data_IF_684737585308
#
_entry.id   IF_684737585308
#
_cell.length_a   1.000
_cell.length_b   1.000
_cell.length_c   1.000
_cell.angle_alpha   90.00
_cell.angle_beta   90.00
_cell.angle_gamma   90.00
#
_symmetry.space_group_name_H-M   'P 1'
#
loop_
_entity.id
_entity.type
_entity.pdbx_description
1 polymer ?
#
# COMPACT_ATOMS: atom_id res chain seq x y z
N UNK A 1 4.77 28.81 -29.28
CA UNK A 1 5.74 29.47 -28.13
C UNK A 1 7.40 29.73 -29.04
N UNK A 2 8.35 30.33 -28.88
CA UNK A 2 9.44 30.99 -29.49
C UNK A 2 10.51 30.11 -28.80
N UNK A 3 10.92 28.78 -29.32
CA UNK A 3 11.81 27.78 -28.88
C UNK A 3 12.76 28.68 -28.59
N UNK A 4 13.53 29.89 -28.96
CA UNK A 4 14.68 30.65 -28.17
C UNK A 4 14.52 31.22 -26.88
N UNK A 5 13.01 31.87 -26.60
CA UNK A 5 12.73 32.08 -25.53
C UNK A 5 12.79 31.34 -24.07
N UNK A 6 12.83 30.09 -24.70
CA UNK A 6 12.71 28.88 -23.45
C UNK A 6 14.66 28.89 -23.39
N UNK A 7 15.50 28.54 -24.46
CA UNK A 7 16.71 28.06 -24.30
C UNK A 7 16.85 29.39 -23.44
N UNK A 8 16.96 30.35 -23.74
CA UNK A 8 17.49 31.97 -23.06
C UNK A 8 17.38 31.84 -21.53
N UNK A 9 15.40 31.71 -21.30
CA UNK A 9 16.06 31.31 -20.02
C UNK A 9 16.02 30.72 -18.70
N UNK A 10 16.44 29.27 -19.75
CA UNK A 10 17.49 28.29 -18.72
C UNK A 10 18.61 28.61 -19.07
N UNK A 11 19.16 29.34 -19.88
CA UNK A 11 20.88 30.08 -19.82
C UNK A 11 20.62 31.21 -18.93
N UNK A 12 19.82 32.15 -18.64
CA UNK A 12 19.91 32.80 -17.52
C UNK A 12 19.61 32.10 -16.07
N UNK A 13 18.81 31.31 -15.70
CA UNK A 13 19.10 30.48 -14.17
C UNK A 13 20.16 29.50 -13.67
N UNK A 14 20.79 29.75 -15.28
CA UNK A 14 22.35 28.63 -15.07
C UNK A 14 23.17 29.63 -14.90
N UNK A 15 22.93 31.10 -15.10
CA UNK A 15 24.06 31.93 -14.81
C UNK A 15 23.66 32.91 -13.20
N UNK A 16 22.83 32.45 -12.87
CA UNK A 16 21.96 33.33 -11.26
C UNK A 16 21.56 34.42 -11.95
N UNK A 17 21.11 35.26 -12.78
CA UNK A 17 20.49 35.64 -13.82
C UNK A 17 18.70 35.84 -13.22
N UNK A 18 18.31 36.63 -11.70
CA UNK A 18 17.01 36.71 -11.45
C UNK A 18 16.22 37.72 -12.46
N UNK A 19 15.68 36.96 -13.66
CA UNK A 19 14.73 37.75 -14.10
C UNK A 19 13.51 37.22 -13.78
N UNK A 20 12.51 37.39 -13.39
CA UNK A 20 11.06 37.75 -12.87
C UNK A 20 10.54 36.78 -14.56
N UNK A 21 10.50 35.67 -14.81
CA UNK A 21 9.53 35.38 -15.86
C UNK A 21 8.01 35.39 -15.59
N UNK A 22 7.54 36.25 -16.73
CA UNK A 22 6.41 36.60 -16.70
C UNK A 22 5.26 36.40 -17.57
N UNK A 23 5.43 35.23 -18.18
CA UNK A 23 5.23 34.44 -19.32
C UNK A 23 5.07 33.30 -18.45
N UNK A 24 2.98 33.22 -18.03
CA UNK A 24 2.56 31.99 -17.84
C UNK A 24 3.06 30.56 -17.77
N UNK A 25 2.95 30.76 -19.45
CA UNK A 25 3.27 29.01 -19.88
C UNK A 25 4.68 28.50 -19.73
N UNK A 26 5.57 29.71 -19.93
CA UNK A 26 7.09 29.47 -20.26
C UNK A 26 7.06 29.16 -18.31
N UNK A 27 7.03 29.57 -17.77
CA UNK A 27 6.93 29.08 -16.30
C UNK A 27 6.49 27.87 -16.05
N UNK A 28 5.62 27.75 -16.09
CA UNK A 28 4.75 26.25 -16.30
C UNK A 28 5.92 24.92 -17.54
N UNK A 29 6.53 25.46 -17.85
CA UNK A 29 7.42 24.16 -19.01
C UNK A 29 8.25 24.40 -17.87
N UNK A 30 9.13 25.40 -17.48
CA UNK A 30 10.43 26.13 -16.73
C UNK A 30 10.15 24.93 -15.10
N UNK A 31 8.88 25.23 -14.40
CA UNK A 31 9.06 24.69 -13.83
C UNK A 31 8.62 22.94 -13.37
N UNK A 32 8.02 22.11 -14.65
CA UNK A 32 7.96 20.66 -14.97
C UNK A 32 9.79 20.28 -15.11
N UNK A 33 10.92 21.17 -15.51
CA UNK A 33 12.17 20.92 -16.07
C UNK A 33 12.55 20.90 -14.91
N UNK A 34 12.85 21.81 -14.26
CA UNK A 34 13.00 21.92 -12.78
C UNK A 34 12.93 21.36 -11.65
N UNK A 35 11.62 20.90 -11.53
CA UNK A 35 11.15 19.71 -10.90
C UNK A 35 11.49 18.49 -10.99
N UNK A 36 12.44 18.04 -11.90
CA UNK A 36 13.13 16.77 -11.72
C UNK A 36 14.47 17.15 -10.61
N UNK A 37 15.04 18.12 -11.15
CA UNK A 37 16.38 18.25 -10.46
C UNK A 37 15.86 19.11 -8.87
N UNK A 38 15.07 19.51 -8.59
CA UNK A 38 14.32 19.89 -7.27
C UNK A 38 14.05 18.57 -6.05
N UNK A 39 13.67 17.54 -7.12
CA UNK A 39 13.11 15.82 -6.46
C UNK A 39 14.29 15.19 -6.53
N UNK A 40 15.61 15.33 -7.19
CA UNK A 40 16.80 14.94 -6.88
C UNK A 40 18.10 15.79 -5.71
N UNK A 41 17.49 16.37 -5.73
CA UNK A 41 18.01 17.27 -4.81
C UNK A 41 17.51 17.14 -3.42
N UNK A 42 16.24 16.82 -3.24
CA UNK A 42 15.56 16.09 -1.98
C UNK A 42 15.76 15.24 -1.57
N UNK A 43 16.66 13.96 -2.75
CA UNK A 43 16.60 12.96 -2.08
C UNK A 43 17.92 12.95 -1.59
N UNK A 44 19.13 14.13 -2.05
CA UNK A 44 20.20 14.45 -1.75
C UNK A 44 20.23 15.26 -0.16
N UNK A 45 19.02 15.63 0.35
CA UNK A 45 19.09 16.45 1.39
C UNK A 45 18.88 15.83 2.39
N UNK A 46 18.36 14.54 2.20
CA UNK A 46 17.48 13.78 3.35
C UNK A 46 18.58 12.85 4.12
N UNK A 47 19.73 13.62 4.03
CA UNK A 47 20.87 12.54 5.16
C UNK A 47 21.94 13.44 6.35
N UNK A 48 21.11 14.48 7.06
CA UNK A 48 21.19 14.93 8.00
C UNK A 48 20.27 15.26 8.82
N UNK A 49 20.05 14.49 10.13
CA UNK A 49 19.76 14.85 11.24
C UNK A 49 19.28 13.77 11.77
N UNK A 50 19.75 13.95 13.63
CA UNK A 50 20.18 13.02 14.14
C UNK A 50 19.07 12.65 15.65
N UNK A 51 18.55 11.39 15.60
CA UNK A 51 18.28 11.09 16.51
C UNK A 51 17.84 9.44 16.70
N UNK A 52 18.22 8.46 17.56
CA UNK A 52 17.60 7.29 17.97
C UNK A 52 16.90 6.28 17.07
N UNK A 53 16.88 6.34 16.29
CA UNK A 53 16.84 5.16 15.17
C UNK A 53 17.45 3.66 15.01
N UNK A 54 16.69 2.79 15.23
CA UNK A 54 17.17 1.52 14.64
C UNK A 54 17.86 1.87 13.53
N UNK A 55 19.22 1.59 13.05
CA UNK A 55 19.78 1.42 11.99
C UNK A 55 19.42 0.57 11.00
N UNK A 56 18.58 1.39 9.92
CA UNK A 56 17.81 0.99 8.73
C UNK A 56 19.40 0.70 7.88
N UNK A 57 19.69 -0.89 7.94
CA UNK A 57 20.57 -2.02 7.53
C UNK A 57 19.68 -1.63 5.67
N UNK A 58 20.90 -0.96 5.27
CA UNK A 58 20.46 -1.72 3.49
C UNK A 58 20.47 -2.88 3.47
N UNK A 59 19.10 -3.39 3.01
CA UNK A 59 18.66 -4.87 2.66
C UNK A 59 18.22 -5.07 1.73
N UNK A 60 18.73 -6.11 1.36
CA UNK A 60 18.84 -6.99 -0.01
C UNK A 60 17.38 -6.94 -0.92
N UNK A 61 17.57 -6.40 -1.62
CA UNK A 61 15.63 -6.63 -2.17
C UNK A 61 15.77 -7.67 -3.11
N UNK A 62 14.53 -8.81 -3.06
CA UNK A 62 14.42 -9.44 -3.65
C UNK A 62 14.61 -9.67 -4.92
N UNK A 63 15.31 -10.74 -5.33
CA UNK A 63 15.73 -10.45 -7.01
C UNK A 63 14.93 -11.29 -7.78
N UNK A 64 14.25 -11.01 -8.97
CA UNK A 64 13.72 -12.01 -10.16
C UNK A 64 14.17 -13.04 -10.27
N UNK A 65 13.36 -14.28 -10.19
CA UNK A 65 13.94 -15.50 -10.69
C UNK A 65 15.00 -15.35 -11.65
N UNK A 66 15.93 -16.43 -11.67
CA UNK A 66 17.61 -16.28 -12.50
C UNK A 66 16.83 -17.49 -13.23
N UNK A 67 16.67 -17.76 -14.52
CA UNK A 67 17.28 -18.68 -15.63
C UNK A 67 15.82 -19.48 -16.46
N UNK A 68 15.94 -20.42 -17.27
CA UNK A 68 15.01 -20.22 -18.05
C UNK A 68 13.73 -20.52 -17.41
N UNK A 69 12.49 -20.10 -18.43
CA UNK A 69 11.20 -19.75 -17.67
C UNK A 69 11.09 -21.42 -17.47
N UNK A 70 10.47 -21.95 -16.26
CA UNK A 70 10.14 -23.09 -15.60
C UNK A 70 8.61 -23.68 -16.09
N UNK A 71 8.15 -24.47 -16.17
CA UNK A 71 6.63 -25.01 -15.69
C UNK A 71 6.43 -24.96 -14.65
N UNK A 72 5.59 -23.89 -14.59
CA UNK A 72 4.73 -23.31 -13.33
C UNK A 72 4.09 -24.17 -12.32
N UNK A 73 3.20 -25.11 -13.52
CA UNK A 73 2.49 -26.32 -12.25
C UNK A 73 3.32 -27.41 -11.80
N UNK A 74 4.40 -27.68 -12.19
CA UNK A 74 5.64 -28.79 -11.80
C UNK A 74 6.62 -27.68 -10.65
N UNK A 75 6.19 -26.02 -10.26
CA UNK A 75 6.76 -25.49 -9.16
C UNK A 75 6.24 -25.96 -7.62
N UNK A 76 7.13 -26.08 -7.06
CA UNK A 76 5.84 -25.32 -5.20
C UNK A 76 5.60 -24.11 -5.11
N UNK A 77 4.31 -23.68 -4.48
CA UNK A 77 3.62 -22.98 -4.55
C UNK A 77 4.57 -21.40 -4.20
N UNK A 78 5.44 -21.33 -3.45
CA UNK A 78 6.48 -20.56 -3.10
C UNK A 78 7.09 -20.14 -4.38
N UNK A 79 7.66 -20.65 -5.14
CA UNK A 79 8.55 -20.39 -5.85
C UNK A 79 7.55 -20.49 -7.26
N UNK A 80 6.64 -20.72 -7.54
CA UNK A 80 4.90 -19.99 -8.44
C UNK A 80 4.71 -18.50 -8.17
N UNK A 81 4.63 -18.13 -6.93
CA UNK A 81 4.67 -16.62 -6.89
C UNK A 81 5.50 -15.80 -6.75
N UNK A 82 7.00 -16.09 -6.71
CA UNK A 82 8.07 -15.71 -7.70
C UNK A 82 8.06 -15.41 -9.13
N UNK A 83 7.71 -16.26 -9.39
CA UNK A 83 7.85 -16.35 -10.95
C UNK A 83 6.46 -15.26 -11.61
N UNK A 84 5.14 -15.51 -10.52
CA UNK A 84 4.28 -14.42 -10.85
C UNK A 84 4.45 -13.17 -10.01
N UNK A 85 4.93 -12.70 -9.06
CA UNK A 85 4.96 -11.58 -8.36
C UNK A 85 6.47 -10.89 -8.43
N UNK A 86 7.32 -11.44 -8.65
CA UNK A 86 8.28 -11.04 -9.38
C UNK A 86 9.05 -10.26 -8.34
N UNK A 87 9.76 -9.13 -8.31
CA UNK A 87 9.98 -8.16 -6.90
C UNK A 87 9.05 -7.77 -6.20
N UNK A 88 7.91 -8.15 -6.28
CA UNK A 88 6.40 -8.12 -5.50
C UNK A 88 6.22 -9.20 -4.61
N UNK A 89 7.00 -10.14 -4.57
CA UNK A 89 6.66 -11.17 -3.65
C UNK A 89 7.48 -11.19 -2.48
N UNK A 90 6.80 -11.12 -1.53
CA UNK A 90 7.08 -11.09 0.18
C UNK A 90 7.44 -12.45 0.95
N UNK A 91 8.27 -13.14 1.07
CA UNK A 91 8.24 -14.30 1.30
C UNK A 91 7.52 -13.84 3.02
N UNK A 92 6.93 -14.96 3.53
CA UNK A 92 6.76 -15.20 4.82
C UNK A 92 7.61 -14.67 5.69
N UNK A 93 8.94 -15.06 5.89
CA UNK A 93 9.78 -14.62 6.64
C UNK A 93 10.31 -13.14 6.36
N UNK A 94 10.12 -13.09 5.34
CA UNK A 94 9.89 -10.97 5.31
C UNK A 94 9.23 -10.45 6.29
N UNK A 95 7.73 -11.20 6.45
CA UNK A 95 7.22 -10.65 6.86
C UNK A 95 7.47 -10.58 8.50
N UNK A 96 7.80 -11.76 8.74
CA UNK A 96 7.98 -12.24 10.08
C UNK A 96 9.22 -11.17 10.50
N UNK A 97 10.73 -11.06 9.35
CA UNK A 97 11.31 -9.89 10.02
C UNK A 97 10.64 -8.36 9.94
N UNK A 98 9.94 -7.73 9.30
CA UNK A 98 9.51 -6.28 9.45
C UNK A 98 8.56 -6.21 10.89
N UNK A 99 7.30 -7.10 11.18
CA UNK A 99 6.92 -7.12 12.05
C UNK A 99 7.92 -7.66 13.21
N UNK A 100 9.19 -7.96 13.72
CA UNK A 100 10.02 -8.58 14.72
C UNK A 100 9.50 -9.93 14.80
N UNK A 101 8.85 -10.60 14.26
CA UNK A 101 8.20 -11.65 15.08
C UNK A 101 9.28 -12.79 14.81
N UNK A 102 8.83 -13.59 15.48
CA UNK A 102 9.69 -15.15 15.67
C UNK A 102 8.77 -16.40 16.10
N UNK A 103 8.39 -16.81 15.27
CA UNK A 103 7.30 -17.70 15.01
C UNK A 103 7.71 -19.06 15.52
N UNK A 104 6.94 -19.84 16.11
CA UNK A 104 7.52 -21.16 16.42
C UNK A 104 7.44 -22.11 14.55
N UNK A 105 8.35 -22.81 14.87
CA UNK A 105 8.32 -23.83 13.60
C UNK A 105 7.01 -24.41 12.91
N UNK A 106 6.38 -24.90 13.76
CA UNK A 106 5.15 -25.45 13.48
C UNK A 106 3.74 -23.93 13.13
N UNK A 107 3.96 -23.15 13.27
CA UNK A 107 2.93 -22.48 13.56
C UNK A 107 3.46 -21.50 11.92
N UNK A 108 4.71 -21.39 11.96
CA UNK A 108 5.42 -20.89 10.64
C UNK A 108 4.94 -21.85 9.60
N UNK A 109 5.06 -22.96 9.22
CA UNK A 109 4.89 -24.30 8.66
C UNK A 109 2.59 -24.05 8.32
N UNK A 110 2.10 -23.90 9.62
CA UNK A 110 0.51 -23.51 9.13
C UNK A 110 0.63 -22.57 8.59
N UNK A 111 0.92 -21.46 8.52
CA UNK A 111 0.81 -20.14 7.78
C UNK A 111 1.46 -20.35 6.42
N UNK A 112 2.20 -21.18 5.80
CA UNK A 112 3.01 -21.69 4.54
C UNK A 112 1.90 -22.54 4.21
N UNK A 113 1.43 -23.53 4.81
CA UNK A 113 0.47 -24.19 4.06
C UNK A 113 -0.85 -23.45 4.12
N UNK A 114 -1.14 -22.68 4.56
CA UNK A 114 -2.04 -21.77 4.74
C UNK A 114 -2.01 -20.74 3.08
N UNK A 115 -0.98 -20.25 2.83
CA UNK A 115 0.02 -19.23 1.87
C UNK A 115 -0.40 -20.68 0.52
N UNK A 116 0.32 -21.97 0.35
CA UNK A 116 0.24 -22.64 -0.35
C UNK A 116 -1.29 -23.03 -0.86
N UNK A 117 -2.00 -23.21 -0.08
CA UNK A 117 -3.61 -23.24 -0.49
C UNK A 117 -4.11 -22.08 -1.29
N UNK A 118 -3.93 -20.64 -0.63
CA UNK A 118 -4.13 -19.85 -1.50
C UNK A 118 -3.66 -19.10 -2.48
N UNK A 119 -2.29 -20.18 -2.86
CA UNK A 119 -1.24 -19.67 -4.29
C UNK A 119 -2.49 -20.50 -5.08
N UNK A 120 -2.38 -22.06 -4.76
CA UNK A 120 -3.34 -23.03 -5.46
C UNK A 120 -4.80 -22.56 -6.15
N UNK A 121 -5.54 -21.96 -5.12
CA UNK A 121 -7.12 -21.72 -5.16
C UNK A 121 -6.65 -20.43 -5.98
N UNK A 122 -5.88 -19.31 -6.15
CA UNK A 122 -5.74 -18.15 -7.55
C UNK A 122 -5.46 -18.78 -8.72
N UNK A 123 -4.75 -20.15 -8.24
CA UNK A 123 -3.95 -20.19 -9.74
C UNK A 123 -5.06 -21.15 -10.66
N UNK A 124 -6.15 -21.33 -9.89
CA UNK A 124 -7.15 -22.74 -10.53
C UNK A 124 -8.68 -21.76 -11.18
N UNK A 125 -8.42 -21.00 -10.68
CA UNK A 125 -9.52 -19.12 -11.12
C UNK A 125 -9.74 -19.55 -12.35
N UNK A 126 -11.11 -19.56 -12.89
CA UNK A 126 -11.49 -19.91 -14.19
C UNK A 126 -10.40 -18.43 -15.46
N UNK A 127 -10.00 -17.48 -14.55
CA UNK A 127 -9.30 -16.34 -15.54
C UNK A 127 -7.72 -16.57 -15.41
N UNK A 128 -7.14 -17.67 -14.22
CA UNK A 128 -5.78 -17.84 -14.30
C UNK A 128 -5.17 -19.30 -14.87
N UNK A 129 -6.37 -20.11 -14.97
CA UNK A 129 -6.00 -21.48 -15.58
C UNK A 129 -5.91 -21.56 -16.62
N UNK A 130 -6.12 -20.87 -17.51
CA UNK A 130 -5.98 -21.04 -19.06
C UNK A 130 -4.15 -20.37 -19.28
N UNK A 131 -3.93 -19.48 -18.82
CA UNK A 131 -2.62 -18.69 -19.06
C UNK A 131 -1.92 -19.96 -17.92
N UNK A 132 -2.01 -20.12 -16.95
CA UNK A 132 -0.93 -22.23 -15.73
C UNK A 132 -1.10 -22.79 -16.97
N UNK A 133 -2.48 -23.40 -17.62
CA UNK A 133 -1.85 -24.73 -18.65
C UNK A 133 -0.80 -24.46 -19.93
N UNK A 134 -1.00 -23.09 -19.89
CA UNK A 134 -0.54 -22.95 -21.15
C UNK A 134 1.44 -22.54 -20.78
N UNK A 135 1.68 -22.74 -20.02
CA UNK A 135 2.61 -21.91 -19.08
C UNK A 135 3.23 -20.30 -19.32
N UNK A 136 1.96 -19.53 -19.64
CA UNK A 136 2.22 -18.21 -19.74
C UNK A 136 2.43 -17.32 -19.05
N UNK A 137 3.88 -17.46 -18.06
CA UNK A 137 3.85 -16.80 -17.22
C UNK A 137 3.90 -14.86 -17.41
N UNK A 138 4.36 -14.39 -18.73
CA UNK A 138 4.37 -13.19 -18.71
C UNK A 138 2.66 -12.55 -19.04
N UNK A 139 1.88 -13.76 -18.95
CA UNK A 139 0.15 -13.37 -19.09
C UNK A 139 -0.34 -13.47 -17.78
N UNK A 140 0.31 -14.22 -16.87
CA UNK A 140 0.23 -14.05 -15.35
C UNK A 140 0.83 -13.23 -15.07
N UNK A 141 1.92 -12.31 -14.96
CA UNK A 141 2.71 -11.23 -14.61
C UNK A 141 2.16 -10.24 -14.77
N UNK A 142 1.16 -10.31 -15.85
CA UNK A 142 0.48 -9.11 -16.40
C UNK A 142 -0.85 -8.79 -15.54
N UNK A 143 -1.65 -9.90 -15.79
CA UNK A 143 -2.30 -10.11 -14.90
C UNK A 143 -2.82 -9.68 -13.41
N UNK A 144 -1.47 -10.17 -12.61
CA UNK A 144 -1.05 -9.85 -11.41
C UNK A 144 -0.40 -8.25 -11.19
N UNK A 145 0.00 -7.48 -12.48
CA UNK A 145 0.36 -6.58 -12.13
C UNK A 145 0.67 -5.56 -11.18
N UNK A 146 -0.82 -5.31 -10.68
CA UNK A 146 -1.15 -4.40 -9.46
C UNK A 146 -0.86 -4.80 -8.15
N UNK A 147 -0.83 -6.38 -8.16
CA UNK A 147 -1.53 -7.50 -6.83
C UNK A 147 -0.27 -7.73 -5.94
N UNK A 148 -0.28 -7.49 -4.97
CA UNK A 148 0.84 -7.89 -3.66
C UNK A 148 0.27 -8.98 -2.88
N UNK A 149 0.86 -9.87 -2.65
CA UNK A 149 0.03 -10.92 -1.55
C UNK A 149 0.88 -10.48 0.03
N UNK A 150 -0.23 -10.39 0.85
CA UNK A 150 0.57 -9.83 2.27
C UNK A 150 -0.30 -10.46 3.12
N UNK A 151 0.48 -11.09 4.36
CA UNK A 151 0.31 -12.00 5.53
C UNK A 151 0.08 -10.95 6.42
N UNK A 152 -1.18 -11.27 6.82
CA UNK A 152 -1.88 -10.22 7.76
C UNK A 152 -1.76 -10.69 9.14
N UNK A 153 -0.74 -10.32 10.01
CA UNK A 153 -0.51 -11.32 11.34
C UNK A 153 -0.98 -10.37 12.04
N UNK A 154 -1.75 -11.03 13.57
CA UNK A 154 -2.79 -10.00 14.43
C UNK A 154 -2.05 -9.78 14.91
N UNK A 155 -0.28 -9.45 15.15
CA UNK A 155 0.34 -9.48 16.45
C UNK A 155 1.91 -8.88 15.57
N UNK A 156 2.48 -8.07 16.42
CA UNK A 156 3.59 -7.63 16.32
C UNK A 156 4.86 -7.37 17.32
N UNK A 157 6.75 -7.73 17.14
CA UNK A 157 6.93 -7.42 18.51
C UNK A 157 7.10 -5.50 18.60
N UNK A 158 6.78 -5.22 19.79
CA UNK A 158 7.29 -3.64 20.05
C UNK A 158 7.86 -3.95 21.63
N UNK A 159 9.15 -3.56 21.62
CA UNK A 159 10.22 -3.48 22.89
C UNK A 159 9.84 -5.04 23.88
N UNK A 160 10.45 -5.76 22.68
CA UNK A 160 10.71 -6.88 23.25
C UNK A 160 9.48 -7.67 23.69
N UNK A 161 8.05 -7.44 23.81
CA UNK A 161 6.87 -7.65 23.75
C UNK A 161 5.96 -7.98 22.43
N UNK A 162 5.44 -8.90 22.68
CA UNK A 162 4.26 -9.49 21.30
C UNK A 162 2.86 -8.36 21.95
N UNK A 163 2.53 -7.44 21.25
CA UNK A 163 1.47 -6.74 20.78
C UNK A 163 0.65 -6.75 19.87
N UNK A 164 -0.63 -6.89 20.34
CA UNK A 164 -1.87 -6.58 19.17
C UNK A 164 -1.82 -5.77 17.91
N UNK A 165 -1.86 -6.05 16.77
CA UNK A 165 -1.52 -5.22 15.72
C UNK A 165 -3.05 -4.03 15.87
N UNK A 166 -3.09 -2.95 16.30
CA UNK A 166 -3.67 -1.91 16.03
C UNK A 166 -3.45 -0.68 15.58
N UNK A 167 -4.34 0.55 15.46
CA UNK A 167 -3.15 2.02 14.92
C UNK A 167 -2.37 2.29 15.61
N UNK A 168 -2.14 2.00 17.46
CA UNK A 168 -1.75 2.48 18.36
C UNK A 168 -0.16 1.42 18.02
N UNK A 169 -0.52 0.10 18.09
CA UNK A 169 1.11 -0.67 17.98
C UNK A 169 1.32 -0.14 16.44
N UNK A 170 0.96 -0.04 15.30
CA UNK A 170 1.56 0.54 14.17
C UNK A 170 2.22 1.17 14.33
N UNK A 171 1.82 2.58 14.82
CA UNK A 171 2.20 4.08 15.13
C UNK A 171 3.47 3.97 16.15
N UNK A 172 3.49 3.19 17.00
CA UNK A 172 4.65 2.89 18.07
C UNK A 172 6.05 2.05 17.42
N UNK A 173 5.51 1.01 16.84
CA UNK A 173 6.38 0.41 16.28
C UNK A 173 6.99 0.62 14.82
N UNK A 174 5.90 1.52 13.43
CA UNK A 174 6.54 2.10 12.71
C UNK A 174 6.43 3.80 12.49
N UNK A 175 6.90 4.66 14.04
CA UNK A 175 6.84 5.92 13.80
C UNK A 175 7.24 6.95 12.39
N UNK A 176 8.29 6.47 11.85
CA UNK A 176 8.54 6.69 10.29
C UNK A 176 7.00 7.10 9.40
N UNK A 177 5.90 6.13 9.64
CA UNK A 177 4.72 6.55 8.68
C UNK A 177 3.72 7.30 8.71
N UNK A 178 4.07 7.57 10.26
CA UNK A 178 2.91 8.79 11.00
C UNK A 178 3.79 10.21 11.30
N UNK A 179 2.53 11.03 10.91
CA UNK A 179 3.23 12.32 11.35
C UNK A 179 3.77 12.58 13.15
N UNK A 180 4.90 13.56 12.96
CA UNK A 180 5.26 13.24 14.66
C UNK A 180 3.45 13.91 15.43
N UNK A 181 3.40 12.89 16.34
CA UNK A 181 2.52 13.36 17.62
C UNK A 181 2.11 14.80 18.06
N UNK A 182 1.48 15.62 18.06
CA UNK A 182 1.13 16.80 18.48
C UNK A 182 1.49 16.62 20.12
N UNK A 183 1.63 17.98 20.61
CA UNK A 183 0.63 18.09 22.16
C UNK A 183 -0.21 18.12 21.78
N UNK A 184 -1.30 18.11 21.02
CA UNK A 184 -2.93 17.57 21.39
C UNK A 184 -3.34 16.60 20.75
N UNK A 185 -3.78 15.57 21.35
CA UNK A 185 -3.77 13.98 20.08
C UNK A 185 -4.57 14.28 18.95
N UNK A 186 -4.65 13.40 18.53
CA UNK A 186 -5.51 13.71 17.27
C UNK A 186 -6.41 12.99 17.39
N UNK A 187 -8.46 13.53 16.89
CA UNK A 187 -9.27 13.38 17.10
C UNK A 187 -9.20 11.52 17.11
N UNK A 188 -8.77 10.65 16.47
CA UNK A 188 -9.01 9.66 16.43
C UNK A 188 -8.01 8.94 17.81
N UNK A 189 -7.03 9.56 17.95
CA UNK A 189 -6.49 8.22 19.47
C UNK A 189 -7.30 8.77 20.87
N UNK A 190 -8.72 8.94 20.50
CA UNK A 190 -9.62 9.30 21.64
C UNK A 190 -11.10 8.09 21.01
N UNK A 191 -10.63 7.41 19.93
CA UNK A 191 -11.53 6.32 19.58
C UNK A 191 -11.28 5.24 19.62
N UNK A 192 -12.51 4.56 20.13
CA UNK A 192 -12.12 2.54 20.32
C UNK A 192 -11.48 2.10 18.95
N UNK A 193 -11.58 2.47 18.00
CA UNK A 193 -10.80 1.76 16.91
C UNK A 193 -9.37 1.99 16.57
N UNK A 194 -9.16 2.87 17.64
CA UNK A 194 -7.72 2.93 17.77
C UNK A 194 -6.65 1.91 18.42
N UNK A 195 -7.65 1.43 19.11
CA UNK A 195 -7.10 0.13 19.98
C UNK A 195 -7.80 -1.25 19.37
N UNK A 196 -8.65 -1.12 18.66
CA UNK A 196 -9.03 -2.47 18.80
C UNK A 196 -8.26 -3.23 17.25
N UNK A 197 -7.99 -4.21 18.06
CA UNK A 197 -6.49 -5.41 17.09
C UNK A 197 -7.20 -5.96 15.91
N UNK A 198 -6.48 -6.27 14.93
CA UNK A 198 -6.75 -7.48 14.07
C UNK A 198 -6.77 -8.46 14.58
N UNK A 199 -8.14 -9.09 14.26
CA UNK A 199 -8.36 -10.50 14.82
C UNK A 199 -8.04 -11.48 14.37
N UNK A 200 -7.61 -11.72 12.95
CA UNK A 200 -6.58 -13.43 12.65
C UNK A 200 -5.73 -13.44 12.05
N UNK A 201 -4.96 -14.35 11.57
CA UNK A 201 -3.52 -14.30 10.91
C UNK A 201 -4.35 -14.70 9.25
N UNK A 202 -4.19 -14.03 7.91
CA UNK A 202 -4.67 -14.50 6.73
C UNK A 202 -3.48 -14.22 5.71
N UNK A 203 -3.62 -14.95 4.84
CA UNK A 203 -2.59 -14.97 3.51
C UNK A 203 -4.33 -13.44 2.81
N UNK A 204 -3.57 -12.86 1.79
CA UNK A 204 -4.37 -12.12 1.15
C UNK A 204 -3.76 -11.37 -0.41
N UNK A 205 -4.90 -10.90 -1.06
CA UNK A 205 -4.59 -10.12 -2.40
C UNK A 205 -4.55 -8.72 -2.12
N UNK A 206 -3.41 -7.92 -2.08
CA UNK A 206 -4.39 -6.47 -2.11
C UNK A 206 -3.91 -5.99 -3.47
N UNK A 207 -4.91 -5.36 -3.59
CA UNK A 207 -4.87 -4.58 -5.05
C UNK A 207 -4.18 -2.88 -5.01
N UNK A 208 -3.57 -2.67 -5.30
CA UNK A 208 -2.76 -1.09 -5.44
C UNK A 208 -3.48 -0.59 -6.55
N UNK A 209 -3.88 -1.15 -7.42
CA UNK A 209 -5.21 0.40 -8.05
C UNK A 209 -6.55 0.39 -6.84
N UNK A 210 -6.65 1.60 -7.16
CA UNK A 210 -8.15 1.89 -6.42
C UNK A 210 -9.51 2.09 -7.12
N UNK A 211 -10.24 1.25 -6.36
CA UNK A 211 -11.54 1.43 -6.97
C UNK A 211 -12.19 3.13 -6.61
N UNK A 212 -12.47 3.42 -7.70
CA UNK A 212 -13.02 5.12 -7.87
C UNK A 212 -14.59 4.54 -7.16
N UNK A 213 -14.94 5.26 -6.15
CA UNK A 213 -16.43 5.21 -5.13
C UNK A 213 -16.77 6.59 -5.36
N UNK A 214 -16.47 7.33 -6.01
CA UNK A 214 -17.32 8.91 -6.42
C UNK A 214 -18.67 8.30 -6.68
N UNK A 215 -19.39 7.62 -7.84
CA UNK A 215 -20.51 8.01 -7.98
C UNK A 215 -21.16 6.28 -7.54
N UNK A 216 -20.63 5.14 -6.88
CA UNK A 216 -21.32 4.32 -6.37
C UNK A 216 -20.73 4.03 -4.90
N UNK A 217 -21.53 3.29 -4.17
CA UNK A 217 -21.03 2.74 -2.99
C UNK A 217 -19.46 2.09 -2.72
N UNK A 218 -18.84 1.27 -2.33
CA UNK A 218 -17.79 0.78 -2.19
C UNK A 218 -18.21 -0.61 -2.49
N UNK A 219 -19.74 -1.31 -1.80
CA UNK A 219 -19.74 -2.66 -1.88
C UNK A 219 -20.19 -3.17 -3.03
N UNK A 220 -20.86 -2.09 -4.14
CA UNK A 220 -21.15 -2.73 -5.41
C UNK A 220 -19.73 -2.47 -6.28
N UNK A 221 -18.75 -1.83 -5.95
CA UNK A 221 -17.74 -1.96 -6.36
C UNK A 221 -16.63 -3.19 -6.45
N UNK A 222 -16.90 -3.58 -4.74
CA UNK A 222 -16.10 -4.83 -4.61
C UNK A 222 -17.30 -6.15 -5.10
N UNK A 223 -18.12 -5.76 -5.24
CA UNK A 223 -18.87 -7.07 -5.56
C UNK A 223 -18.39 -7.53 -7.36
N UNK A 224 -18.33 -6.31 -8.16
CA UNK A 224 -17.97 -5.89 -9.53
C UNK A 224 -16.50 -6.94 -9.48
N UNK A 225 -15.88 -6.49 -8.77
CA UNK A 225 -13.95 -6.38 -8.68
C UNK A 225 -14.07 -8.15 -7.88
N UNK A 226 -14.93 -8.66 -7.03
CA UNK A 226 -15.15 -10.29 -7.53
C UNK A 226 -15.43 -11.27 -8.31
N UNK A 227 -16.12 -10.54 -9.28
CA UNK A 227 -16.70 -11.45 -10.10
C UNK A 227 -16.11 -11.57 -11.72
N UNK A 228 -15.43 -10.13 -11.34
CA UNK A 228 -13.96 -9.90 -12.29
C UNK A 228 -13.04 -10.90 -12.01
N UNK A 229 -12.78 -11.60 -10.68
CA UNK A 229 -11.85 -12.32 -10.73
C UNK A 229 -12.80 -13.52 -10.54
N UNK A 230 -13.80 -13.84 -10.85
CA UNK A 230 -14.69 -15.33 -10.88
C UNK A 230 -14.75 -15.71 -9.63
N UNK A 231 -14.71 -15.03 -8.49
CA UNK A 231 -14.95 -15.11 -6.85
C UNK A 231 -16.47 -14.32 -6.63
N UNK A 232 -17.07 -15.73 -5.65
CA UNK A 232 -18.23 -14.73 -5.12
C UNK A 232 -17.73 -13.29 -4.13
N UNK A 233 -18.89 -12.46 -4.03
CA UNK A 233 -18.92 -11.13 -4.05
C UNK A 233 -18.61 -11.26 -2.30
N UNK A 234 -18.54 -11.92 -1.39
CA UNK A 234 -17.59 -12.01 -0.22
C UNK A 234 -15.91 -12.17 -0.15
N UNK A 235 -16.02 -12.14 -0.93
CA UNK A 235 -14.27 -12.87 -1.70
C UNK A 235 -13.60 -10.91 -1.75
N UNK A 236 -14.21 -10.24 -1.85
CA UNK A 236 -13.53 -9.07 -2.35
C UNK A 236 -14.03 -8.08 -1.27
N UNK A 237 -13.15 -7.45 -0.07
CA UNK A 237 -13.68 -6.76 1.02
C UNK A 237 -12.56 -5.49 0.85
N UNK A 238 -13.48 -4.82 1.67
CA UNK A 238 -13.33 -3.33 2.04
C UNK A 238 -12.44 -3.59 3.40
N UNK A 239 -10.93 -2.95 3.01
CA UNK A 239 -9.92 -2.68 4.42
C UNK A 239 -10.63 -1.76 5.24
N UNK A 240 -10.52 -2.19 6.71
CA UNK A 240 -10.18 -1.18 8.06
C UNK A 240 -9.79 -0.44 7.53
N UNK A 241 -9.73 0.39 8.53
CA UNK A 241 -8.40 1.15 9.00
C UNK A 241 -7.37 0.88 9.16
N UNK A 242 -7.40 -0.38 10.43
CA UNK A 242 -5.66 -1.34 10.37
C UNK A 242 -5.29 -1.46 9.29
N UNK A 243 -6.15 -2.47 8.84
CA UNK A 243 -5.54 -2.92 7.65
C UNK A 243 -5.16 -2.25 6.99
N UNK A 244 -5.43 -1.57 6.40
CA UNK A 244 -4.96 -0.55 4.80
C UNK A 244 -3.94 0.44 6.20
N UNK A 245 -3.54 0.92 6.93
CA UNK A 245 -2.48 0.81 7.74
C UNK A 245 -1.49 -0.21 7.56
N UNK A 246 -1.97 -0.84 7.93
CA UNK A 246 -0.59 -2.33 8.17
C UNK A 246 -0.23 -2.21 6.13
N UNK A 247 -0.79 -2.88 5.49
CA UNK A 247 -0.94 -3.22 3.94
C UNK A 247 0.27 -2.22 3.83
N UNK A 248 -0.02 -1.36 3.99
CA UNK A 248 1.22 0.08 3.47
C UNK A 248 2.06 -0.12 4.03
N UNK A 249 2.09 -0.25 5.73
CA UNK A 249 3.67 0.03 6.27
C UNK A 249 4.23 -1.53 6.31
N UNK A 250 3.60 -2.80 6.10
CA UNK A 250 4.25 -3.71 5.29
C UNK A 250 5.09 -3.91 4.34
N UNK A 251 4.14 -3.39 2.79
CA UNK A 251 4.42 -3.31 1.87
C UNK A 251 5.39 -2.37 1.61
N UNK A 252 5.73 -1.22 2.32
CA UNK A 252 6.35 -0.12 1.76
C UNK A 252 7.64 -0.19 2.76
N UNK A 253 7.83 -1.42 3.73
CA UNK A 253 9.16 -2.00 4.36
C UNK A 253 9.81 -3.08 4.04
N UNK A 254 8.60 -3.81 3.08
CA UNK A 254 8.98 -4.72 1.99
C UNK A 254 9.76 -4.65 0.98
N UNK A 255 8.99 -3.80 -0.02
CA UNK A 255 10.11 -3.52 -1.53
C UNK A 255 10.31 -1.92 -0.85
N UNK A 256 10.25 -1.09 -0.36
CA UNK A 256 11.20 0.25 -0.30
C UNK A 256 10.31 0.94 -1.08
N UNK A 257 9.07 0.94 -1.91
CA UNK A 257 8.37 1.77 -2.33
C UNK A 257 6.64 1.97 -1.98
N UNK A 258 6.70 3.14 -2.35
CA UNK A 258 4.82 3.89 -1.31
C UNK A 258 3.69 3.27 -2.50
N UNK A 259 3.42 2.15 -3.08
CA UNK A 259 2.88 1.55 -3.96
C UNK A 259 1.33 2.30 -3.72
N UNK A 260 0.95 2.65 -2.49
CA UNK A 260 -0.89 2.74 -1.94
C UNK A 260 -0.34 4.84 -2.41
N UNK A 261 0.34 5.43 -2.66
CA UNK A 261 0.82 6.99 -2.10
C UNK A 261 -0.06 7.75 -3.79
N UNK A 262 -0.90 7.12 -4.24
CA UNK A 262 -1.44 7.85 -5.12
C UNK A 262 -2.12 8.55 -4.57
N UNK A 263 -2.80 9.89 -5.50
CA UNK A 263 -3.69 10.79 -5.28
C UNK A 263 -5.01 10.64 -4.43
N UNK A 264 -5.02 9.62 -3.56
CA UNK A 264 -6.24 8.76 -2.98
C UNK A 264 -7.06 8.69 -1.77
N UNK A 265 -7.91 8.91 -1.33
CA UNK A 265 -8.36 9.18 0.03
C UNK A 265 -8.93 7.19 0.18
N UNK A 266 -8.33 6.43 0.84
CA UNK A 266 -8.24 5.15 0.92
C UNK A 266 -9.50 4.77 2.24
N UNK A 267 -10.79 5.27 1.22
CA UNK A 267 -12.27 4.80 2.47
C UNK A 267 -12.12 2.92 2.67
N UNK A 268 -12.24 3.46 4.25
CA UNK A 268 -12.13 2.39 5.14
C UNK A 268 -13.70 1.62 5.54
N UNK A 269 -13.98 0.68 6.05
CA UNK A 269 -15.14 0.23 6.54
C UNK A 269 -15.31 0.71 8.04
N UNK A 270 -14.15 1.29 8.94
CA UNK A 270 -13.78 1.64 9.98
C UNK A 270 -14.85 2.91 9.87
N UNK A 271 -15.75 3.06 11.38
CA UNK A 271 -16.79 4.01 11.32
C UNK A 271 -16.16 4.45 13.06
N UNK A 272 -16.84 5.53 12.90
CA UNK A 272 -16.87 6.00 14.63
C UNK A 272 -17.61 6.87 15.09
N UNK A 273 -18.55 7.40 16.72
CA UNK A 273 -19.19 8.45 16.51
C UNK A 273 -18.34 9.70 17.53
N UNK A 274 -18.51 10.78 17.16
CA UNK A 274 -17.30 12.00 17.87
C UNK A 274 -18.65 12.14 19.54
N UNK A 275 -19.72 11.85 19.26
CA UNK A 275 -20.54 11.69 20.30
C UNK A 275 -21.33 10.95 20.47
N UNK A 276 -22.16 9.88 21.58
CA UNK A 276 -23.30 9.10 22.20
C UNK A 276 -23.93 8.92 20.92
N UNK A 277 -25.01 9.62 20.86
CA UNK A 277 -25.59 10.37 20.59
C UNK A 277 -25.52 11.10 18.61
N UNK A 278 -24.44 11.11 18.48
CA UNK A 278 -23.97 12.02 16.83
C UNK A 278 -23.83 10.74 16.30
N UNK A 279 -23.89 11.47 14.70
CA UNK A 279 -23.87 10.79 13.46
C UNK A 279 -22.94 10.28 13.27
N UNK A 280 -22.98 8.96 12.33
CA UNK A 280 -22.04 8.13 12.54
C UNK A 280 -20.47 8.39 11.40
N UNK A 281 -19.40 8.83 11.66
CA UNK A 281 -18.73 9.15 10.65
C UNK A 281 -17.60 8.09 10.14
N UNK A 282 -17.42 8.00 8.95
CA UNK A 282 -16.14 7.25 8.22
C UNK A 282 -14.94 7.68 8.10
N UNK A 283 -14.10 6.88 8.68
CA UNK A 283 -12.48 7.01 8.43
C UNK A 283 -11.64 6.80 6.94
N UNK A 284 -10.88 7.53 6.70
CA UNK A 284 -10.16 7.13 5.55
C UNK A 284 -8.52 7.54 6.00
N UNK A 285 -8.00 6.70 4.93
CA UNK A 285 -6.49 7.14 4.92
C UNK A 285 -5.55 8.03 3.98
N UNK A 286 -4.70 8.89 4.02
CA UNK A 286 -4.01 9.15 2.72
C UNK A 286 -2.78 9.02 2.70
N UNK A 287 -2.40 8.36 1.88
CA UNK A 287 -0.62 8.44 2.26
C UNK A 287 0.23 9.32 0.98
N UNK A 288 1.18 10.26 1.57
CA UNK A 288 1.55 11.25 0.91
C UNK A 288 3.09 11.34 1.31
N UNK A 289 3.99 10.50 0.06
CA UNK A 289 5.51 10.08 0.60
C UNK A 289 5.71 9.86 1.67
N UNK A 290 5.93 8.39 1.93
CA UNK A 290 5.92 7.45 2.89
C UNK A 290 4.56 8.23 4.15
N UNK A 291 4.41 8.47 4.10
CA UNK A 291 3.71 9.51 5.58
C UNK A 291 1.95 9.40 5.44
N UNK A 292 1.30 8.74 6.30
CA UNK A 292 -0.06 8.42 6.17
C UNK A 292 -0.87 9.49 7.11
N UNK A 293 -1.93 10.00 6.62
CA UNK A 293 -2.74 11.09 7.65
C UNK A 293 -4.08 9.76 7.84
N UNK A 294 -5.02 10.00 8.49
CA UNK A 294 -5.84 9.43 9.17
C UNK A 294 -7.22 10.66 9.12
N UNK A 295 -7.90 10.43 8.47
CA UNK A 295 -9.28 11.49 8.37
C UNK A 295 -10.54 10.86 8.89
N UNK A 296 -11.42 11.57 9.15
CA UNK A 296 -12.94 11.25 9.62
C UNK A 296 -14.21 12.28 8.77
N UNK A 297 -14.80 11.86 8.42
CA UNK A 297 -16.16 12.57 7.84
C UNK A 297 -18.13 11.87 7.49
N UNK A 298 -18.36 12.79 8.35
CA UNK A 298 -19.94 12.55 8.26
C UNK A 298 -20.07 12.28 6.85
N UNK A 299 -20.80 10.47 6.20
CA UNK A 299 -21.12 10.37 5.23
C UNK A 299 -20.24 9.96 4.04
N UNK A 300 -20.74 10.00 3.48
CA UNK A 300 -19.58 9.76 1.74
C UNK A 300 -19.23 11.00 1.54
N UNK A 301 -17.71 11.61 1.59
CA UNK A 301 -17.46 12.79 1.35
C UNK A 301 -18.19 13.02 0.25
N UNK A 302 -18.84 14.70 0.15
CA UNK A 302 -19.08 15.15 -0.96
C UNK A 302 -17.61 16.04 -0.97
N UNK A 303 -16.54 15.30 -2.36
CA UNK A 303 -15.25 15.90 -2.24
C UNK A 303 -15.86 17.09 -3.34
N UNK A 304 -15.32 18.40 -3.20
CA UNK A 304 -15.97 19.38 -4.75
C UNK A 304 -14.64 19.27 -5.24
N UNK A 305 -14.93 19.20 -6.60
CA UNK A 305 -13.94 18.49 -8.09
C UNK A 305 -12.43 19.31 -8.14
N UNK A 306 -12.65 20.47 -7.37
CA UNK A 306 -11.24 21.13 -6.81
C UNK A 306 -10.36 20.50 -6.36
N UNK A 307 -10.53 19.58 -5.18
CA UNK A 307 -9.74 18.82 -4.83
C UNK A 307 -8.78 17.65 -5.33
N UNK A 308 -7.53 17.35 -5.38
CA UNK A 308 -7.09 16.29 -5.63
C UNK A 308 -7.10 14.47 -5.78
N UNK A 309 -7.73 14.84 -4.29
CA UNK A 309 -8.43 13.36 -3.55
C UNK A 309 -9.20 12.52 -3.79
N UNK A 310 -9.46 11.55 -4.67
CA UNK A 310 -11.11 11.28 -4.99
C UNK A 310 -10.99 10.17 -4.40
N UNK A 311 -12.07 9.56 -3.75
CA UNK A 311 -12.52 8.78 -2.88
C UNK A 311 -12.18 7.31 -3.59
N UNK A 312 -11.35 6.39 -2.83
CA UNK A 312 -11.13 4.97 -3.76
C UNK A 312 -11.19 4.17 -2.43
N UNK A 313 -11.40 2.66 -2.47
CA UNK A 313 -11.41 1.48 -1.72
C UNK A 313 -10.10 0.78 -2.61
N UNK A 314 -8.88 0.88 -1.94
CA UNK A 314 -8.30 -0.82 -2.00
C UNK A 314 -8.56 -1.91 -1.72
N UNK A 315 -8.64 -3.20 -2.85
CA UNK A 315 -9.59 -4.27 -2.59
C UNK A 315 -8.56 -5.09 -1.78
N UNK A 316 -9.24 -6.00 -1.25
CA UNK A 316 -8.33 -6.92 -0.48
C UNK A 316 -9.52 -8.04 -1.29
N UNK A 317 -8.79 -9.41 -1.73
CA UNK A 317 -9.43 -10.67 -2.33
C UNK A 317 -9.13 -11.66 -1.13
N UNK A 318 -9.86 -12.37 -0.26
CA UNK A 318 -9.70 -13.53 0.82
C UNK A 318 -10.52 -14.70 -0.20
N UNK A 319 -9.94 -15.74 0.55
CA UNK A 319 -10.94 -17.04 -0.02
C UNK A 319 -11.28 -17.54 1.51
N UNK A 320 -12.49 -17.60 1.41
CA UNK A 320 -13.10 -18.46 2.41
C UNK A 320 -12.35 -19.54 2.44
N UNK A 321 -11.73 -19.71 3.91
CA UNK A 321 -11.41 -20.61 4.76
C UNK A 321 -12.72 -21.77 5.23
N UNK A 322 -13.09 -22.62 4.96
CA UNK A 322 -14.66 -23.94 4.99
C UNK A 322 -13.94 -23.87 6.83
#
# INVERSE_FOLDING_TARGET
MDREALVQAILNLENDIEDQVTDPDLAFELADHIKVYVDELATLGAGQDTSGKRKRKKRKKSRPPKGPIPRLETLPPDDQARWIFMERYIPLERHEDILGLNLPSEVFAEYQDSFDRFITDLLLLPRTIEAVEKNDIPALQKQFATCVLVFRAPQLMFEEEAVAVSVESLRDAFPSYFYKRKKKPNWFEAQDFYREPMKAPRWILCDTEHMNCTLRRPERKLAGYARDWDLPEGCAQQKNLVEDLYDRILVGEALEEDLFSRNVSALTTTRYRARKKGPQRLVFAVQKVHKVTIHGKVGIPHWKAKRRLWPGAFPSLVFHED
#
